data_IF_109329648853
#
_entry.id   IF_109329648853
#
_cell.length_a   1.000
_cell.length_b   1.000
_cell.length_c   1.000
_cell.angle_alpha   90.00
_cell.angle_beta   90.00
_cell.angle_gamma   90.00
#
_symmetry.space_group_name_H-M   'P 1'
#
loop_
_entity.id
_entity.type
_entity.pdbx_description
1 polymer ?
#
# COMPACT_ATOMS: atom_id res chain seq x y z
N UNK A 1 -32.20 -42.77 -58.23
CA UNK A 1 -31.92 -41.05 -57.84
C UNK A 1 -32.04 -41.02 -56.31
N UNK A 2 -32.20 -41.59 -55.56
CA UNK A 2 -30.77 -41.40 -54.97
C UNK A 2 -30.80 -39.73 -54.67
N UNK A 3 -30.57 -38.89 -53.54
CA UNK A 3 -30.36 -39.68 -51.73
C UNK A 3 -30.22 -38.50 -51.13
N UNK A 4 -30.67 -39.16 -50.01
CA UNK A 4 -30.35 -38.71 -48.44
C UNK A 4 -30.92 -37.13 -47.87
N UNK A 5 -31.00 -37.42 -46.70
CA UNK A 5 -30.97 -36.03 -45.39
C UNK A 5 -29.42 -36.17 -44.78
N UNK A 6 -29.55 -35.14 -44.43
CA UNK A 6 -28.34 -35.25 -43.55
C UNK A 6 -28.81 -33.71 -42.36
N UNK A 7 -28.87 -34.17 -41.74
CA UNK A 7 -28.29 -34.30 -40.29
C UNK A 7 -27.57 -32.90 -40.01
N UNK A 8 -28.84 -31.79 -39.02
CA UNK A 8 -28.41 -31.12 -38.60
C UNK A 8 -26.64 -31.63 -37.25
N UNK A 9 -25.97 -31.25 -37.41
CA UNK A 9 -24.84 -31.17 -36.12
C UNK A 9 -24.57 -29.65 -35.92
N UNK A 10 -25.07 -30.00 -34.40
CA UNK A 10 -24.52 -28.55 -33.33
C UNK A 10 -23.24 -28.86 -33.00
N UNK A 11 -22.29 -28.04 -33.74
CA UNK A 11 -21.25 -28.00 -32.55
C UNK A 11 -21.33 -27.36 -31.28
N UNK A 12 -20.90 -27.95 -30.54
CA UNK A 12 -21.32 -27.86 -28.91
C UNK A 12 -20.55 -26.38 -28.53
N UNK A 13 -21.35 -25.53 -27.90
CA UNK A 13 -20.52 -24.93 -27.51
C UNK A 13 -19.34 -25.15 -26.85
N UNK A 14 -18.02 -23.95 -27.46
CA UNK A 14 -17.11 -23.76 -27.26
C UNK A 14 -17.04 -22.73 -25.98
N UNK A 15 -16.87 -23.40 -24.35
CA UNK A 15 -16.74 -22.12 -23.63
C UNK A 15 -15.27 -21.31 -23.90
N UNK A 16 -15.90 -19.72 -23.85
CA UNK A 16 -15.31 -18.74 -24.24
C UNK A 16 -13.84 -19.07 -23.04
N UNK A 17 -12.76 -19.74 -23.77
CA UNK A 17 -11.00 -19.47 -23.13
C UNK A 17 -11.23 -17.85 -22.33
N UNK A 18 -10.80 -17.91 -21.34
CA UNK A 18 -10.67 -16.38 -21.10
C UNK A 18 -9.47 -15.78 -21.77
N UNK A 19 -9.47 -14.52 -22.80
CA UNK A 19 -8.61 -14.40 -23.41
C UNK A 19 -7.03 -13.79 -22.27
N UNK A 20 -6.52 -14.66 -22.82
CA UNK A 20 -4.57 -14.64 -22.68
C UNK A 20 -4.81 -13.17 -21.88
N UNK A 21 -4.01 -13.42 -20.69
CA UNK A 21 -3.59 -11.95 -20.44
C UNK A 21 -2.98 -11.06 -21.37
N UNK A 22 -3.92 -9.66 -21.46
CA UNK A 22 -3.15 -8.85 -22.32
C UNK A 22 -1.30 -8.57 -22.34
N UNK A 23 -0.90 -9.17 -23.56
CA UNK A 23 0.92 -9.30 -23.50
C UNK A 23 1.52 -7.95 -24.50
N UNK A 24 0.34 -7.16 -23.95
CA UNK A 24 1.39 -5.87 -24.32
C UNK A 24 2.20 -5.13 -23.41
N UNK A 25 3.31 -4.90 -23.83
CA UNK A 25 4.26 -3.94 -22.62
C UNK A 25 3.39 -2.97 -22.43
N UNK A 26 3.54 -2.48 -20.86
CA UNK A 26 2.69 -1.12 -20.35
C UNK A 26 1.74 -1.28 -20.01
N UNK A 27 0.73 -2.78 -20.48
CA UNK A 27 -0.29 -2.95 -19.59
C UNK A 27 -0.41 -3.41 -17.91
N UNK A 28 -1.44 -2.76 -17.50
CA UNK A 28 -1.02 -3.09 -15.64
C UNK A 28 -2.08 -4.32 -15.86
N UNK A 29 -1.59 -5.18 -14.98
CA UNK A 29 -2.45 -6.47 -14.76
C UNK A 29 -2.67 -6.90 -13.16
N UNK A 30 -3.47 -6.98 -12.51
CA UNK A 30 -3.65 -7.31 -10.99
C UNK A 30 -3.62 -8.89 -10.52
N UNK A 31 -2.63 -9.04 -10.30
CA UNK A 31 -2.22 -10.43 -9.77
C UNK A 31 -3.62 -10.59 -8.68
N UNK A 32 -4.20 -11.95 -8.70
CA UNK A 32 -5.12 -11.80 -7.35
C UNK A 32 -4.66 -12.82 -6.48
N UNK A 33 -3.80 -13.63 -6.45
CA UNK A 33 -3.13 -14.40 -5.71
C UNK A 33 -2.48 -13.26 -4.73
N UNK A 34 -1.69 -12.39 -5.35
CA UNK A 34 -0.99 -11.50 -4.31
C UNK A 34 -1.74 -9.97 -4.06
N UNK A 35 -2.82 -9.89 -4.51
CA UNK A 35 -3.45 -8.88 -4.92
C UNK A 35 -2.76 -7.08 -5.03
N UNK A 36 -2.01 -7.38 -5.66
CA UNK A 36 -1.05 -6.60 -6.50
C UNK A 36 -1.39 -6.26 -7.53
N UNK A 37 -1.33 -4.98 -7.92
CA UNK A 37 -1.25 -4.64 -9.34
C UNK A 37 0.32 -4.31 -10.14
N UNK A 38 0.66 -4.63 -11.28
CA UNK A 38 1.74 -4.39 -11.94
C UNK A 38 1.77 -4.33 -13.28
N UNK A 39 3.00 -3.60 -14.09
CA UNK A 39 2.97 -3.66 -15.72
C UNK A 39 3.61 -4.87 -16.03
N UNK A 40 2.72 -5.05 -16.71
CA UNK A 40 3.53 -6.89 -17.81
C UNK A 40 4.51 -6.16 -18.17
N UNK A 41 5.75 -6.79 -18.16
CA UNK A 41 6.71 -6.95 -18.57
C UNK A 41 7.21 -7.85 -19.60
N UNK A 42 7.53 -9.20 -19.82
CA UNK A 42 7.17 -10.33 -20.31
C UNK A 42 6.51 -11.46 -20.29
N UNK A 43 6.85 -12.21 -20.66
CA UNK A 43 6.83 -13.90 -20.48
C UNK A 43 7.25 -14.92 -20.08
N UNK A 44 7.27 -15.19 -19.38
CA UNK A 44 8.73 -16.00 -18.69
C UNK A 44 8.55 -17.36 -18.46
N UNK A 45 8.49 -18.59 -19.08
CA UNK A 45 7.86 -19.64 -18.98
C UNK A 45 6.42 -19.60 -19.36
N UNK A 46 6.01 -20.64 -18.35
CA UNK A 46 4.35 -20.68 -17.83
C UNK A 46 4.07 -19.38 -17.24
N UNK A 47 4.77 -18.16 -16.60
CA UNK A 47 4.14 -17.11 -16.25
C UNK A 47 4.33 -16.06 -16.95
N UNK A 48 3.80 -14.90 -16.15
CA UNK A 48 3.79 -13.80 -16.50
C UNK A 48 4.79 -12.80 -15.54
N UNK A 49 5.56 -12.26 -16.06
CA UNK A 49 6.69 -11.12 -15.34
C UNK A 49 6.14 -9.83 -15.33
N UNK A 50 5.53 -9.42 -14.19
CA UNK A 50 4.86 -7.91 -13.68
C UNK A 50 6.05 -7.29 -12.83
N UNK A 51 5.94 -6.04 -12.79
CA UNK A 51 7.17 -5.09 -12.81
C UNK A 51 5.90 -4.14 -11.44
N UNK A 52 6.88 -4.12 -10.29
CA UNK A 52 5.19 -2.77 -9.57
C UNK A 52 5.50 -1.54 -10.40
N UNK A 53 4.29 -0.56 -10.33
CA UNK A 53 4.29 0.60 -10.31
C UNK A 53 4.68 1.55 -9.07
N UNK A 54 5.64 1.92 -9.46
CA UNK A 54 6.64 2.84 -9.34
C UNK A 54 8.21 2.21 -8.87
N UNK A 55 8.48 0.99 -9.19
CA UNK A 55 9.36 0.74 -9.47
C UNK A 55 9.52 -0.69 -7.91
N UNK A 56 10.95 -1.54 -8.11
CA UNK A 56 10.78 -2.54 -7.11
C UNK A 56 11.30 -4.17 -7.89
N UNK A 57 11.37 -4.87 -7.25
CA UNK A 57 11.47 -6.28 -7.52
C UNK A 57 10.52 -6.58 -8.31
N UNK A 58 10.17 -7.36 -9.78
CA UNK A 58 10.14 -7.91 -10.43
C UNK A 58 9.26 -9.06 -9.95
N UNK A 59 8.02 -9.76 -10.38
CA UNK A 59 7.52 -10.64 -9.77
C UNK A 59 6.92 -11.56 -11.00
N UNK A 60 6.98 -13.15 -11.03
CA UNK A 60 6.20 -13.71 -11.61
C UNK A 60 4.96 -14.30 -11.02
N UNK A 61 4.00 -14.00 -11.60
CA UNK A 61 2.39 -14.34 -11.30
C UNK A 61 2.21 -15.57 -12.55
N UNK A 62 0.74 -16.54 -11.67
CA UNK A 62 0.50 -17.50 -13.00
C UNK A 62 -0.64 -16.98 -14.09
N UNK A 63 -0.50 -16.76 -15.09
CA UNK A 63 -1.14 -15.75 -16.01
C UNK A 63 -2.59 -16.50 -16.01
N UNK A 64 -3.39 -17.09 -15.37
CA UNK A 64 -4.73 -17.56 -14.74
C UNK A 64 -5.20 -16.76 -13.58
N UNK A 65 -4.18 -16.68 -12.55
CA UNK A 65 -4.65 -15.34 -11.56
C UNK A 65 -4.14 -14.03 -12.12
N UNK A 66 -3.74 -13.65 -13.19
CA UNK A 66 -3.90 -12.52 -13.98
C UNK A 66 -4.92 -12.11 -14.31
N UNK A 67 -5.33 -10.72 -14.07
CA UNK A 67 -6.45 -9.60 -14.71
C UNK A 67 -6.13 -8.55 -15.27
N UNK A 68 -6.44 -8.01 -16.01
CA UNK A 68 -6.44 -6.13 -16.54
C UNK A 68 -6.52 -5.68 -15.21
N UNK A 69 -6.27 -4.72 -14.91
CA UNK A 69 -6.54 -3.75 -13.69
C UNK A 69 -7.61 -2.73 -13.86
N UNK A 70 -8.76 -2.95 -12.93
CA UNK A 70 -9.39 -1.79 -12.54
C UNK A 70 -9.03 -0.65 -12.54
N UNK A 71 -9.38 0.28 -13.16
CA UNK A 71 -8.92 1.88 -12.88
C UNK A 71 -8.45 2.03 -11.15
N UNK A 72 -9.83 1.89 -10.69
CA UNK A 72 -9.55 1.84 -9.11
C UNK A 72 -7.86 1.07 -8.58
N UNK A 73 -7.76 -0.01 -8.76
CA UNK A 73 -6.54 -0.48 -8.52
C UNK A 73 -5.54 -0.03 -9.19
N UNK A 74 -5.44 0.41 -10.43
CA UNK A 74 -4.27 1.63 -10.95
C UNK A 74 -3.99 2.52 -10.18
N UNK A 75 -5.06 2.79 -10.20
CA UNK A 75 -4.98 4.20 -8.73
C UNK A 75 -4.46 3.72 -7.77
N UNK A 76 -4.80 2.98 -7.22
CA UNK A 76 -4.13 2.44 -5.87
C UNK A 76 -2.57 1.99 -5.91
N UNK A 77 -2.50 1.28 -6.83
CA UNK A 77 -1.19 1.20 -6.85
C UNK A 77 -0.65 2.45 -7.43
N UNK A 78 -0.96 3.18 -7.75
CA UNK A 78 -0.15 4.53 -8.55
C UNK A 78 0.39 5.39 -6.76
N UNK A 79 -0.74 5.30 -6.39
CA UNK A 79 -0.99 6.10 -5.09
C UNK A 79 0.25 5.37 -4.01
N UNK A 80 -0.20 3.86 -3.63
CA UNK A 80 1.16 3.42 -3.14
C UNK A 80 2.21 3.63 -3.52
N UNK A 81 2.83 3.46 -4.57
CA UNK A 81 3.89 3.93 -5.20
C UNK A 81 4.58 5.36 -4.81
N UNK A 82 3.88 6.67 -4.99
CA UNK A 82 4.13 7.66 -4.47
C UNK A 82 3.95 7.79 -3.11
N UNK A 83 3.22 6.82 -1.89
CA UNK A 83 3.53 6.73 -0.70
C UNK A 83 4.95 6.19 -0.50
N UNK A 84 4.97 5.09 -1.10
CA UNK A 84 6.19 4.29 -0.11
C UNK A 84 7.55 4.98 -0.94
N UNK A 85 7.47 6.17 -2.02
CA UNK A 85 8.48 7.05 -2.05
C UNK A 85 8.88 7.89 -0.79
N UNK A 86 7.84 8.68 -0.54
CA UNK A 86 7.95 9.35 0.36
C UNK A 86 8.07 8.82 1.98
N UNK A 87 7.37 7.51 1.91
CA UNK A 87 7.81 7.05 3.47
C UNK A 87 9.35 6.43 3.51
N UNK A 88 10.39 5.49 2.16
CA UNK A 88 11.84 5.20 2.39
C UNK A 88 12.22 6.26 2.91
N UNK A 89 12.18 7.53 2.13
CA UNK A 89 12.88 8.70 2.79
C UNK A 89 12.73 9.35 4.07
N UNK A 90 10.88 8.82 4.63
CA UNK A 90 10.62 9.41 5.64
C UNK A 90 10.61 8.96 7.18
N UNK A 91 11.71 7.88 7.34
CA UNK A 91 12.68 7.29 8.43
C UNK A 91 14.05 7.56 8.17
N UNK A 92 14.75 8.25 7.76
CA UNK A 92 15.84 8.50 8.54
C UNK A 92 16.08 10.35 8.97
N UNK A 93 14.81 10.66 9.44
CA UNK A 93 15.06 11.86 10.27
C UNK A 93 15.85 11.70 11.59
N UNK A 94 16.90 12.84 12.07
CA UNK A 94 17.57 12.71 12.72
C UNK A 94 16.95 12.68 14.45
N UNK A 95 16.38 11.44 15.02
CA UNK A 95 16.83 11.84 16.66
C UNK A 95 14.83 11.98 17.40
N UNK A 96 14.74 12.71 16.13
CA UNK A 96 13.26 13.58 17.09
C UNK A 96 11.84 12.29 16.34
N UNK A 97 11.60 11.77 17.17
CA UNK A 97 10.62 10.54 16.39
C UNK A 97 9.50 11.44 17.14
N UNK A 98 8.55 12.30 16.36
CA UNK A 98 7.69 13.18 16.78
C UNK A 98 6.77 11.99 17.07
N UNK A 99 6.68 10.56 17.20
CA UNK A 99 5.33 10.01 17.49
C UNK A 99 5.61 8.95 18.76
N UNK A 100 6.77 9.50 19.40
CA UNK A 100 7.48 8.97 20.34
C UNK A 100 7.52 10.24 21.40
N UNK A 101 6.32 10.24 22.08
CA UNK A 101 5.80 11.18 23.15
C UNK A 101 7.17 11.24 24.15
N UNK A 102 7.38 12.81 24.48
CA UNK A 102 8.34 13.35 25.27
C UNK A 102 8.42 12.75 27.06
N UNK A 103 9.70 12.40 27.21
CA UNK A 103 9.56 11.90 28.31
C UNK A 103 9.78 13.25 30.10
N UNK A 104 8.79 13.35 30.83
CA UNK A 104 9.11 14.25 32.14
C UNK A 104 10.61 14.19 32.30
N UNK A 105 11.00 15.07 33.02
CA UNK A 105 12.18 15.19 33.64
C UNK A 105 12.25 15.15 34.95
N UNK A 106 12.35 14.08 35.92
CA UNK A 106 12.57 14.13 36.98
C UNK A 106 12.50 15.41 38.12
N UNK A 107 11.87 15.67 39.19
CA UNK A 107 11.51 16.66 39.49
C UNK A 107 11.27 17.74 39.04
N UNK A 108 11.25 18.02 37.62
CA UNK A 108 10.53 19.10 37.52
C UNK A 108 8.60 19.46 37.51
N UNK A 109 8.71 19.71 37.82
CA UNK A 109 7.19 20.57 38.40
C UNK A 109 6.15 20.59 37.24
N UNK A 110 6.68 21.53 36.21
CA UNK A 110 5.79 21.53 34.98
C UNK A 110 5.86 20.45 33.44
N UNK A 111 6.99 19.90 33.95
CA UNK A 111 7.02 18.45 33.17
C UNK A 111 6.24 17.46 33.77
N UNK A 112 5.98 17.12 34.94
CA UNK A 112 5.25 16.66 35.29
C UNK A 112 3.34 16.88 35.15
N UNK A 113 2.99 18.20 35.69
CA UNK A 113 2.22 18.65 35.07
C UNK A 113 1.57 18.13 33.24
N UNK A 114 2.65 18.95 32.68
CA UNK A 114 2.08 18.40 31.01
C UNK A 114 1.84 16.78 31.00
N UNK A 115 2.84 15.77 31.64
CA UNK A 115 2.22 14.72 31.66
C UNK A 115 1.21 14.17 31.99
N UNK A 116 0.51 14.92 32.97
CA UNK A 116 -0.66 14.29 33.61
C UNK A 116 -2.01 14.68 32.79
N UNK A 117 -1.45 16.14 32.64
CA UNK A 117 -2.70 16.57 31.70
C UNK A 117 -2.90 15.47 29.93
N UNK A 118 -1.37 15.12 29.28
CA UNK A 118 -1.37 14.41 28.10
C UNK A 118 -1.82 13.08 28.67
N UNK A 119 -1.95 12.60 30.05
CA UNK A 119 -2.63 10.74 30.58
C UNK A 119 -3.63 11.64 30.56
N UNK A 120 -4.58 12.18 31.12
CA UNK A 120 -6.27 12.45 31.36
C UNK A 120 -6.58 12.74 29.80
N UNK A 121 -5.99 13.34 28.91
CA UNK A 121 -6.35 13.48 27.66
C UNK A 121 -6.75 12.79 26.96
N UNK A 122 -5.69 11.24 27.17
CA UNK A 122 -5.75 9.77 26.46
C UNK A 122 -6.88 9.15 27.10
N UNK A 123 -7.52 9.29 28.45
CA UNK A 123 -8.16 9.25 29.25
C UNK A 123 -9.73 9.54 28.17
N UNK A 124 -9.69 10.36 27.86
CA UNK A 124 -10.93 11.02 27.58
C UNK A 124 -11.40 11.28 26.05
N UNK A 125 -9.89 10.91 25.26
CA UNK A 125 -9.87 10.45 23.70
C UNK A 125 -9.87 11.48 23.26
N UNK A 126 -9.16 12.56 23.65
CA UNK A 126 -8.57 14.18 23.07
C UNK A 126 -7.44 14.04 22.69
N UNK A 127 -7.25 13.64 21.10
CA UNK A 127 -5.75 13.46 20.57
C UNK A 127 -5.62 14.80 20.51
N UNK A 128 -6.12 15.82 20.13
CA UNK A 128 -5.66 17.50 19.81
C UNK A 128 -5.09 17.61 21.61
N UNK A 129 -5.30 17.59 22.69
CA UNK A 129 -4.71 17.81 23.73
C UNK A 129 -3.96 17.08 24.12
N UNK A 130 -3.68 15.66 23.64
CA UNK A 130 -2.26 14.54 23.87
C UNK A 130 -1.43 15.59 22.87
N UNK A 131 -1.68 16.15 21.73
CA UNK A 131 -0.54 16.52 20.99
C UNK A 131 0.21 17.99 21.20
N UNK A 132 -0.89 19.06 21.69
CA UNK A 132 -0.68 19.97 22.22
C UNK A 132 0.38 20.05 23.48
N UNK A 133 0.09 18.98 24.58
CA UNK A 133 0.94 18.52 25.78
C UNK A 133 2.27 18.38 25.39
N UNK A 134 2.27 17.40 24.49
CA UNK A 134 3.40 17.32 23.88
C UNK A 134 4.22 18.08 23.59
N UNK A 135 3.45 19.14 22.57
CA UNK A 135 4.59 20.13 22.00
C UNK A 135 4.73 21.29 22.98
N UNK A 136 4.12 21.62 24.37
CA UNK A 136 4.59 22.33 25.12
C UNK A 136 5.56 21.75 25.80
N UNK A 137 5.64 20.49 26.16
CA UNK A 137 6.83 19.44 26.98
C UNK A 137 7.88 19.81 26.14
N UNK A 138 7.90 19.65 24.89
CA UNK A 138 9.02 19.78 23.93
C UNK A 138 9.76 21.12 24.19
N UNK A 139 8.76 22.22 24.27
CA UNK A 139 9.43 23.56 24.22
C UNK A 139 9.82 23.63 25.70
N UNK A 140 9.63 23.63 26.60
CA UNK A 140 9.49 23.37 27.89
C UNK A 140 10.97 22.83 28.15
N UNK A 141 11.32 21.17 27.77
CA UNK A 141 12.61 20.45 27.89
C UNK A 141 13.60 21.82 27.05
N UNK A 142 13.34 22.05 25.71
CA UNK A 142 14.51 22.66 25.19
C UNK A 142 14.98 24.05 25.86
N UNK A 143 13.99 24.56 26.74
CA UNK A 143 14.03 26.19 27.47
C UNK A 143 14.53 26.22 28.28
N UNK A 144 14.74 24.78 29.24
CA UNK A 144 14.37 24.91 30.37
C UNK A 144 15.80 23.57 30.93
N UNK A 145 15.57 22.86 30.23
CA UNK A 145 16.43 21.44 30.46
C UNK A 145 17.56 20.82 29.25
N UNK A 146 18.03 21.76 28.35
CA UNK A 146 18.65 21.73 27.27
C UNK A 146 20.31 22.30 28.25
N UNK A 147 20.73 20.96 28.33
CA UNK A 147 22.04 20.86 28.94
C UNK A 147 23.03 20.52 27.49
#
# INVERSE_FOLDING_TARGET
MTTQRNTETTPATATPEAPAPATVPGTVLCDLEKRMAGEYQAKAGPYVLLRPIGGGREWEADPTAVRPATPAERLSAEVKAVNDRTGRDGVRGPGYDMTRAPVPVPGCGECAELDAQRALARVEFDYSAVSDANVLMRRHQRKDHCA
#
